data_IF_031812230658
#
_entry.id   IF_031812230658
#
_cell.length_a   1.000
_cell.length_b   1.000
_cell.length_c   1.000
_cell.angle_alpha   90.00
_cell.angle_beta   90.00
_cell.angle_gamma   90.00
#
_symmetry.space_group_name_H-M   'P 1'
#
loop_
_entity.id
_entity.type
_entity.pdbx_description
1 polymer ?
#
# COMPACT_ATOMS: atom_id res chain seq x y z
N UNK A 1 11.53 3.27 8.96
CA UNK A 1 10.68 4.33 8.76
C UNK A 1 11.47 5.80 9.39
N UNK A 2 11.84 5.64 10.31
CA UNK A 2 12.49 6.68 11.48
C UNK A 2 13.83 6.80 11.21
N UNK A 3 14.28 5.80 11.52
CA UNK A 3 16.11 5.49 11.24
C UNK A 3 16.48 6.24 9.76
N UNK A 4 16.08 5.55 8.53
CA UNK A 4 16.52 6.05 7.46
C UNK A 4 15.58 5.97 5.96
N UNK A 5 14.76 5.97 6.83
CA UNK A 5 13.43 5.11 5.47
C UNK A 5 12.74 5.92 5.12
N UNK A 6 12.14 7.67 6.10
CA UNK A 6 11.44 8.80 5.34
C UNK A 6 13.03 9.45 4.86
N UNK A 7 14.02 9.62 5.14
CA UNK A 7 15.23 10.54 4.53
C UNK A 7 16.14 9.60 2.74
N UNK A 8 15.54 8.68 3.32
CA UNK A 8 15.27 7.84 2.04
C UNK A 8 14.40 8.23 0.45
N UNK A 9 13.45 8.27 0.99
CA UNK A 9 12.15 8.52 0.28
C UNK A 9 12.01 10.43 0.11
N UNK A 10 12.33 11.35 1.27
CA UNK A 10 11.67 12.41 1.16
C UNK A 10 12.45 13.44 1.31
N UNK A 11 14.07 12.92 1.39
CA UNK A 11 14.96 13.66 1.62
C UNK A 11 15.66 13.96 0.67
N UNK A 12 16.51 15.74 0.37
CA UNK A 12 16.96 15.88 -0.81
C UNK A 12 17.27 15.01 -2.20
N UNK A 13 16.77 15.61 -3.07
CA UNK A 13 17.29 14.04 -4.31
C UNK A 13 18.63 13.88 -4.64
N UNK A 14 19.12 12.96 -4.95
CA UNK A 14 20.06 12.38 -5.35
C UNK A 14 19.80 11.78 -6.93
N UNK A 15 19.96 12.63 -7.79
CA UNK A 15 20.39 12.48 -9.02
C UNK A 15 18.90 11.37 -9.71
N UNK A 16 17.63 11.55 -8.95
CA UNK A 16 16.40 11.06 -9.54
C UNK A 16 15.81 10.00 -8.10
N UNK A 17 17.00 9.30 -7.67
CA UNK A 17 17.09 8.08 -7.26
C UNK A 17 17.17 7.36 -6.28
N UNK A 18 17.14 8.52 -5.32
CA UNK A 18 17.24 8.06 -3.38
C UNK A 18 17.33 9.51 -2.88
N UNK A 19 16.41 9.69 -1.84
CA UNK A 19 16.68 11.26 -1.07
C UNK A 19 17.93 11.07 -0.56
N UNK A 20 18.37 12.44 -0.22
CA UNK A 20 19.43 12.12 0.91
C UNK A 20 19.49 12.17 2.54
N UNK A 21 20.11 12.39 3.00
CA UNK A 21 20.72 12.23 4.18
C UNK A 21 20.41 13.40 5.20
N UNK A 22 19.60 14.24 4.79
CA UNK A 22 19.38 15.50 6.20
C UNK A 22 18.35 15.08 6.49
N UNK A 23 17.44 14.30 6.98
CA UNK A 23 16.21 13.93 7.48
C UNK A 23 16.60 12.58 8.64
N UNK A 24 18.12 11.96 8.42
CA UNK A 24 18.09 10.73 9.08
C UNK A 24 17.89 10.88 10.67
N UNK A 25 17.62 9.55 10.80
CA UNK A 25 17.38 9.63 12.35
C UNK A 25 15.90 10.45 12.37
N UNK A 26 14.85 11.07 11.33
CA UNK A 26 13.76 11.86 11.37
C UNK A 26 14.62 13.83 12.38
N UNK A 27 16.03 13.76 12.10
CA UNK A 27 16.75 15.03 11.97
C UNK A 27 16.11 15.97 11.60
N UNK A 28 15.35 17.34 12.12
CA UNK A 28 14.53 18.35 11.40
C UNK A 28 13.50 17.85 11.05
N UNK A 29 12.69 16.52 11.52
CA UNK A 29 11.57 16.26 11.45
C UNK A 29 10.63 17.18 12.52
N UNK A 30 10.19 18.28 12.52
CA UNK A 30 9.76 18.74 13.39
C UNK A 30 8.36 18.93 13.21
N UNK A 31 7.13 19.87 14.50
CA UNK A 31 5.94 20.02 13.83
C UNK A 31 5.82 21.54 13.18
N UNK A 32 6.97 22.02 12.58
CA UNK A 32 6.57 23.23 11.99
C UNK A 32 6.80 22.86 10.19
N UNK A 33 5.45 24.17 9.22
CA UNK A 33 5.18 23.31 8.11
C UNK A 33 6.48 23.06 7.68
N UNK A 34 6.14 22.07 6.42
CA UNK A 34 7.11 21.87 5.33
C UNK A 34 7.20 23.33 4.54
N UNK A 35 8.31 23.39 3.77
CA UNK A 35 8.56 24.53 2.95
C UNK A 35 7.50 24.65 1.53
N UNK A 36 6.48 25.37 1.78
CA UNK A 36 5.64 25.56 0.57
C UNK A 36 4.29 25.28 0.85
N UNK A 37 3.89 24.50 1.99
CA UNK A 37 2.79 24.16 2.50
C UNK A 37 2.21 24.36 3.61
N UNK A 38 1.02 24.25 4.41
CA UNK A 38 0.65 24.19 5.28
C UNK A 38 0.81 23.20 6.47
N UNK A 39 1.06 21.93 6.28
CA UNK A 39 1.18 21.09 6.47
C UNK A 39 2.79 20.44 7.60
N UNK A 40 2.63 20.41 8.98
CA UNK A 40 3.51 20.21 9.65
C UNK A 40 4.36 18.98 9.21
N UNK A 41 5.70 18.83 9.04
CA UNK A 41 6.57 18.08 8.87
C UNK A 41 6.48 17.17 8.83
N UNK A 42 6.01 16.61 10.75
CA UNK A 42 6.41 16.07 11.63
C UNK A 42 4.93 14.56 10.98
N UNK A 43 3.58 15.56 10.67
CA UNK A 43 2.64 15.30 9.99
C UNK A 43 2.60 14.57 9.10
N UNK A 44 2.76 14.98 7.63
CA UNK A 44 3.35 14.24 6.40
C UNK A 44 4.26 13.03 6.33
N UNK A 45 5.32 13.10 7.20
CA UNK A 45 6.13 12.10 7.97
C UNK A 45 5.44 10.93 8.63
N UNK A 46 4.09 10.90 9.48
CA UNK A 46 3.71 10.27 9.67
C UNK A 46 2.73 9.81 9.32
N UNK A 47 1.59 10.27 7.72
CA UNK A 47 0.92 9.93 6.87
C UNK A 47 1.56 8.93 6.24
N UNK A 48 2.93 9.51 5.37
CA UNK A 48 3.24 8.73 4.58
C UNK A 48 4.23 7.21 5.17
N UNK A 49 4.02 7.35 6.91
CA UNK A 49 4.67 6.04 7.68
C UNK A 49 3.73 5.06 7.58
N UNK A 50 2.27 5.59 7.13
CA UNK A 50 1.41 4.65 7.16
C UNK A 50 1.27 3.12 6.07
N UNK A 51 1.48 4.14 4.90
CA UNK A 51 1.71 3.65 3.58
C UNK A 51 3.29 2.50 3.40
N UNK A 52 4.34 2.97 4.32
CA UNK A 52 5.04 2.77 4.37
C UNK A 52 5.07 1.13 5.48
N UNK A 53 4.15 1.34 6.32
CA UNK A 53 3.87 0.15 7.18
C UNK A 53 2.89 -0.83 6.38
N UNK A 54 1.75 -0.36 5.68
CA UNK A 54 0.59 -1.38 4.95
C UNK A 54 1.72 -1.95 3.93
N UNK A 55 2.36 -1.80 3.10
CA UNK A 55 2.81 -2.45 2.06
C UNK A 55 3.53 -3.84 2.44
N UNK A 56 4.40 -3.69 2.95
CA UNK A 56 4.96 -4.90 3.73
C UNK A 56 4.19 -6.08 3.98
N UNK A 57 3.24 -5.74 4.80
CA UNK A 57 1.71 -6.43 5.56
C UNK A 57 1.33 -6.84 4.23
N UNK A 58 0.70 -6.46 2.86
CA UNK A 58 0.39 -6.93 1.48
C UNK A 58 1.02 -8.13 1.25
N UNK A 59 2.48 -8.01 1.29
CA UNK A 59 3.52 -9.24 0.64
C UNK A 59 3.21 -10.26 1.64
N UNK A 60 3.02 -9.96 3.32
CA UNK A 60 3.29 -11.20 4.11
C UNK A 60 2.18 -12.11 3.52
N UNK A 61 0.71 -12.02 3.03
CA UNK A 61 -0.70 -12.69 2.60
C UNK A 61 -0.07 -13.55 1.69
N UNK A 62 1.05 -13.79 0.95
CA UNK A 62 1.64 -14.31 -0.31
C UNK A 62 2.39 -15.61 0.47
N UNK A 63 3.26 -15.55 1.93
CA UNK A 63 3.34 -16.78 2.69
C UNK A 63 3.64 -16.88 3.79
N UNK A 64 2.31 -15.91 4.48
CA UNK A 64 1.50 -16.35 5.95
C UNK A 64 1.67 -17.63 6.09
N UNK A 65 2.27 -18.25 7.28
CA UNK A 65 2.35 -19.74 7.52
C UNK A 65 3.26 -20.48 7.00
N UNK A 66 3.98 -20.16 6.24
CA UNK A 66 5.40 -21.08 5.84
C UNK A 66 6.73 -20.26 5.91
N UNK A 67 6.57 -19.54 6.91
CA UNK A 67 8.01 -18.85 7.21
C UNK A 67 7.84 -18.26 8.65
N UNK A 68 9.39 -18.86 9.10
CA UNK A 68 9.86 -17.80 10.25
C UNK A 68 9.54 -16.28 10.75
N UNK A 69 9.22 -15.93 12.17
CA UNK A 69 8.83 -14.85 11.83
C UNK A 69 9.68 -14.00 11.72
N UNK A 70 10.98 -14.13 12.23
CA UNK A 70 12.37 -13.33 12.28
C UNK A 70 12.75 -13.05 10.60
N UNK A 71 12.30 -14.48 9.89
CA UNK A 71 12.75 -13.77 8.40
C UNK A 71 11.48 -13.12 7.63
N UNK A 72 10.62 -12.79 8.68
CA UNK A 72 9.78 -11.79 8.06
C UNK A 72 10.07 -10.60 8.37
N UNK A 73 10.17 -10.47 9.55
CA UNK A 73 11.14 -8.95 10.18
C UNK A 73 12.02 -8.35 9.42
N UNK A 74 13.31 -9.43 9.21
CA UNK A 74 14.63 -8.70 8.30
C UNK A 74 14.11 -8.85 6.91
N UNK A 75 12.94 -9.48 6.06
CA UNK A 75 12.86 -9.29 4.43
C UNK A 75 11.78 -8.13 5.00
N UNK A 76 10.98 -7.61 5.63
CA UNK A 76 10.70 -5.98 5.85
C UNK A 76 11.11 -5.30 5.59
N UNK A 77 12.21 -5.49 6.79
CA UNK A 77 12.78 -4.39 6.80
C UNK A 77 13.95 -4.26 5.79
N UNK A 78 14.25 -4.96 5.10
CA UNK A 78 15.20 -4.80 3.41
C UNK A 78 14.23 -4.47 2.91
N UNK A 79 13.61 -5.27 2.67
CA UNK A 79 12.18 -4.58 1.59
C UNK A 79 11.81 -3.42 2.03
N UNK A 80 11.54 -2.23 2.85
CA UNK A 80 11.19 -0.91 3.19
C UNK A 80 12.53 -0.29 2.42
N UNK A 81 13.44 -0.89 3.27
CA UNK A 81 14.95 0.07 3.04
C UNK A 81 15.10 0.35 1.30
N UNK A 82 15.23 -0.85 0.96
CA UNK A 82 15.81 -0.83 -1.21
C UNK A 82 14.86 -0.95 -1.74
N UNK A 83 13.42 -1.13 -1.35
CA UNK A 83 12.64 -1.18 -2.26
C UNK A 83 11.42 -0.27 -2.34
N UNK A 84 10.72 -0.20 -1.35
CA UNK A 84 9.54 0.73 -1.35
C UNK A 84 10.29 2.17 -0.95
N UNK A 85 11.60 2.69 -0.05
CA UNK A 85 11.77 4.41 0.44
C UNK A 85 12.15 4.58 -1.25
N UNK A 86 13.05 4.01 -1.99
CA UNK A 86 13.44 4.45 -2.98
C UNK A 86 12.54 4.54 -4.24
N UNK A 87 11.67 3.75 -4.27
CA UNK A 87 10.23 3.82 -5.15
C UNK A 87 9.60 5.13 -4.76
N UNK A 88 9.18 5.06 -3.31
CA UNK A 88 8.30 6.49 -2.96
C UNK A 88 9.24 7.44 -3.23
N UNK A 89 10.38 7.80 -3.52
CA UNK A 89 10.99 8.62 -4.23
C UNK A 89 11.46 8.93 -5.07
N UNK A 90 10.58 7.98 -6.24
CA UNK A 90 10.50 8.05 -7.47
C UNK A 90 9.83 8.92 -7.72
N UNK A 91 8.53 8.32 -7.00
CA UNK A 91 7.30 8.59 -7.36
C UNK A 91 6.51 9.98 -6.69
N UNK A 92 7.11 9.85 -5.64
CA UNK A 92 6.19 11.09 -4.57
C UNK A 92 8.06 12.31 -4.09
N UNK A 93 9.06 11.71 -3.78
CA UNK A 93 9.97 12.55 -3.36
C UNK A 93 10.81 13.32 -4.35
N UNK A 94 10.20 13.68 -5.52
CA UNK A 94 11.09 14.56 -6.35
C UNK A 94 11.69 13.68 -7.13
N UNK A 95 11.64 12.43 -7.21
CA UNK A 95 12.35 11.26 -8.00
C UNK A 95 12.02 11.50 -9.53
N UNK A 96 12.61 10.47 -10.54
CA UNK A 96 12.84 10.90 -11.73
C UNK A 96 10.91 10.17 -12.63
N UNK A 97 10.18 9.77 -11.56
CA UNK A 97 8.99 9.25 -12.15
C UNK A 97 8.40 10.72 -12.30
N UNK A 98 8.54 11.12 -10.73
CA UNK A 98 7.64 12.47 -10.01
C UNK A 98 8.14 13.57 -11.66
N UNK A 99 9.29 13.68 -11.46
CA UNK A 99 9.82 14.65 -13.16
C UNK A 99 9.31 14.52 -14.41
N UNK A 100 9.01 13.28 -14.41
CA UNK A 100 8.71 12.21 -16.27
C UNK A 100 6.67 13.10 -15.90
N UNK A 101 6.61 13.44 -14.69
CA UNK A 101 4.68 13.67 -15.07
C UNK A 101 3.89 12.32 -14.18
N UNK A 102 4.45 11.32 -13.99
CA UNK A 102 3.87 10.06 -13.62
C UNK A 102 2.83 10.43 -12.73
N UNK A 103 1.43 9.93 -12.67
CA UNK A 103 0.47 10.15 -12.10
C UNK A 103 0.32 8.90 -11.07
N UNK A 104 0.67 9.15 -9.82
CA UNK A 104 -0.14 8.34 -8.68
C UNK A 104 -0.09 9.04 -7.12
N UNK A 105 -1.62 8.94 -7.34
CA UNK A 105 -2.76 9.88 -6.30
C UNK A 105 -1.90 8.97 -5.16
N UNK A 106 -2.20 8.13 -4.75
CA UNK A 106 -2.49 7.27 -3.15
C UNK A 106 -1.48 5.79 -3.37
N UNK A 107 -0.50 5.69 -4.33
CA UNK A 107 0.25 4.75 -4.32
C UNK A 107 -0.17 3.36 -4.97
N UNK A 108 -1.05 3.32 -6.06
CA UNK A 108 -1.19 2.37 -7.29
C UNK A 108 0.07 2.01 -7.61
N UNK A 109 1.43 2.41 -7.90
CA UNK A 109 2.50 1.94 -7.95
C UNK A 109 3.50 1.68 -6.59
N UNK A 110 3.52 2.47 -5.89
CA UNK A 110 4.04 2.49 -4.83
C UNK A 110 4.09 1.79 -3.79
N UNK A 111 2.88 1.31 -3.76
CA UNK A 111 2.12 0.37 -2.47
C UNK A 111 1.23 -0.69 -3.21
N UNK A 112 0.20 -0.69 -4.51
CA UNK A 112 0.26 -1.87 -4.81
C UNK A 112 0.58 -2.72 -5.75
N UNK A 113 1.45 -2.41 -7.04
CA UNK A 113 1.89 -2.70 -7.64
C UNK A 113 3.36 -3.46 -7.59
N UNK A 114 3.96 -2.86 -6.72
CA UNK A 114 4.97 -3.00 -5.55
C UNK A 114 5.29 -4.42 -4.88
N UNK A 115 4.04 -4.29 -3.74
CA UNK A 115 3.36 -4.99 -2.67
C UNK A 115 3.35 -6.29 -4.13
N UNK A 116 2.33 -6.44 -4.66
CA UNK A 116 1.78 -7.57 -5.42
C UNK A 116 3.05 -8.03 -6.35
N UNK A 117 3.72 -7.52 -7.24
CA UNK A 117 4.63 -8.17 -8.04
C UNK A 117 5.77 -8.58 -7.36
N UNK A 118 6.32 -8.85 -5.79
CA UNK A 118 6.76 -8.73 -4.54
C UNK A 118 6.09 -10.00 -4.20
N UNK A 119 5.09 -10.19 -4.00
CA UNK A 119 3.75 -11.18 -3.47
C UNK A 119 4.19 -12.46 -4.62
N UNK A 120 4.11 -12.08 -5.99
CA UNK A 120 4.52 -13.10 -7.41
C UNK A 120 5.38 -14.01 -6.93
N UNK A 121 6.32 -12.91 -6.82
CA UNK A 121 7.94 -13.08 -6.98
C UNK A 121 7.95 -14.29 -5.42
N UNK A 122 7.86 -13.66 -4.52
CA UNK A 122 7.73 -14.49 -3.06
C UNK A 122 7.08 -15.95 -3.28
N UNK A 123 5.59 -15.85 -4.23
CA UNK A 123 4.81 -17.36 -4.28
C UNK A 123 5.82 -18.32 -5.51
N UNK A 124 6.62 -17.76 -6.31
CA UNK A 124 7.64 -18.66 -7.09
C UNK A 124 8.37 -18.61 -6.52
N UNK A 125 9.12 -17.83 -5.84
CA UNK A 125 10.71 -18.26 -5.02
C UNK A 125 10.36 -19.62 -3.93
N UNK A 126 9.02 -19.28 -3.51
CA UNK A 126 8.72 -20.56 -2.52
C UNK A 126 7.66 -21.74 -2.68
N UNK A 127 7.67 -21.65 -3.70
CA UNK A 127 6.67 -22.70 -4.44
C UNK A 127 5.45 -22.96 -3.96
N UNK A 128 5.05 -24.14 -4.72
CA UNK A 128 3.37 -23.90 -4.74
C UNK A 128 3.20 -24.54 -3.27
N UNK A 129 1.71 -24.04 -2.78
CA UNK A 129 1.36 -24.47 -1.50
C UNK A 129 1.03 -26.17 -1.36
N UNK A 130 0.78 -26.99 -0.45
CA UNK A 130 0.54 -28.63 -0.53
C UNK A 130 -1.12 -28.05 -0.64
N UNK A 131 -1.64 -29.19 -1.53
CA UNK A 131 -3.45 -29.34 -1.98
C UNK A 131 -3.50 -27.88 -3.12
N UNK A 132 -2.36 -27.53 -3.63
CA UNK A 132 -2.54 -26.54 -5.29
C UNK A 132 -3.04 -27.11 -5.95
N UNK A 133 -4.28 -27.02 -6.99
CA UNK A 133 -4.76 -27.39 -8.01
C UNK A 133 -5.49 -29.00 -7.66
N UNK A 134 -5.72 -29.40 -6.39
CA UNK A 134 -6.27 -30.41 -5.92
C UNK A 134 -7.39 -30.20 -4.90
N UNK A 135 -7.02 -28.91 -3.72
CA UNK A 135 -8.13 -28.86 -2.80
C UNK A 135 -8.91 -27.51 -3.53
N UNK A 136 -10.06 -27.71 -2.82
CA UNK A 136 -10.41 -26.10 -2.47
C UNK A 136 -10.34 -25.24 -1.31
N UNK A 137 -9.43 -23.73 -2.16
CA UNK A 137 -8.59 -23.33 -1.21
C UNK A 137 -9.68 -21.72 -1.03
N UNK A 138 -10.76 -22.32 0.09
CA UNK A 138 -11.49 -21.28 0.44
C UNK A 138 -11.17 -20.71 1.71
N UNK A 139 -11.41 -19.60 2.08
CA UNK A 139 -10.63 -18.58 3.58
C UNK A 139 -11.03 -19.59 4.52
N UNK A 140 -9.94 -20.03 5.35
CA UNK A 140 -10.41 -20.39 6.46
C UNK A 140 -11.38 -19.75 7.51
N UNK A 141 -11.54 -18.16 7.51
CA UNK A 141 -12.39 -17.89 8.33
C UNK A 141 -13.29 -16.95 7.33
N UNK A 142 -14.11 -16.80 6.90
CA UNK A 142 -14.77 -15.89 6.04
C UNK A 142 -15.93 -14.95 7.02
N UNK A 143 -16.05 -14.56 8.16
CA UNK A 143 -16.57 -13.92 9.12
C UNK A 143 -15.06 -13.03 9.52
N UNK A 144 -14.06 -13.19 9.38
CA UNK A 144 -12.55 -12.32 9.78
C UNK A 144 -12.63 -11.90 8.44
N UNK A 145 -12.65 -12.67 6.99
CA UNK A 145 -12.78 -12.23 5.89
C UNK A 145 -13.02 -10.79 5.66
N UNK A 146 -14.40 -10.79 6.08
CA UNK A 146 -15.24 -9.49 5.68
C UNK A 146 -14.89 -8.67 6.90
N UNK A 147 -14.65 -8.66 7.74
CA UNK A 147 -14.16 -7.91 9.07
C UNK A 147 -12.84 -7.16 8.55
N UNK A 148 -11.98 -7.98 8.05
CA UNK A 148 -10.76 -7.02 7.16
C UNK A 148 -10.89 -6.85 6.07
N UNK A 149 -11.81 -6.80 5.43
CA UNK A 149 -12.24 -5.94 4.13
C UNK A 149 -13.14 -4.79 4.60
N UNK A 150 -13.89 -4.73 5.77
CA UNK A 150 -14.38 -3.76 6.02
C UNK A 150 -13.72 -2.57 7.16
N UNK A 151 -12.88 -3.18 7.77
CA UNK A 151 -11.48 -2.17 8.39
C UNK A 151 -10.84 -1.73 6.90
N UNK A 152 -10.33 -2.26 6.18
CA UNK A 152 -9.51 -1.80 4.63
C UNK A 152 -10.17 -1.09 3.79
N UNK A 153 -11.42 -0.77 3.70
CA UNK A 153 -12.48 -0.07 2.97
C UNK A 153 -12.34 1.44 4.31
N UNK A 154 -13.19 1.11 5.68
CA UNK A 154 -12.72 2.52 6.06
C UNK A 154 -11.27 2.99 6.14
N UNK A 155 -10.40 2.52 6.04
CA UNK A 155 -9.07 2.92 6.30
C UNK A 155 -8.78 3.63 5.05
N UNK A 156 -9.18 2.79 3.81
CA UNK A 156 -9.03 3.68 2.92
C UNK A 156 -9.86 4.92 2.10
N UNK A 157 -10.32 5.30 3.09
CA UNK A 157 -10.88 6.96 2.76
C UNK A 157 -10.20 7.64 3.45
N UNK A 158 -9.00 7.73 4.44
CA UNK A 158 -8.00 8.06 4.95
C UNK A 158 -6.58 8.23 3.74
N UNK A 159 -6.70 6.68 3.14
CA UNK A 159 -5.48 6.38 2.20
C UNK A 159 -5.57 7.29 0.76
N UNK A 160 -6.77 7.67 0.66
CA UNK A 160 -6.93 7.96 -0.77
C UNK A 160 -7.29 9.66 -0.49
N UNK A 161 -8.54 9.90 0.30
CA UNK A 161 -8.32 11.01 0.20
C UNK A 161 -7.21 11.79 1.36
N UNK A 162 -6.48 11.49 1.77
CA UNK A 162 -5.60 11.97 2.93
C UNK A 162 -4.37 12.35 1.56
N UNK A 163 -4.56 11.75 0.59
CA UNK A 163 -3.46 11.93 -0.26
C UNK A 163 -3.61 13.56 -0.97
N UNK A 164 -4.77 13.62 -0.93
CA UNK A 164 -4.67 15.26 -1.05
C UNK A 164 -4.12 16.11 -0.45
N UNK A 165 -3.74 15.82 0.72
CA UNK A 165 -2.60 16.22 1.39
C UNK A 165 -3.03 18.20 1.96
N UNK A 166 -4.59 18.17 2.04
CA UNK A 166 -5.87 19.16 2.83
C UNK A 166 -7.25 18.68 2.88
N UNK A 167 -7.85 19.70 3.63
CA UNK A 167 -9.61 19.41 3.29
C UNK A 167 -10.09 20.51 2.28
N UNK A 168 -10.03 20.03 0.84
CA UNK A 168 -10.27 20.64 -0.28
C UNK A 168 -10.75 19.56 -1.40
N UNK A 169 -11.77 20.13 -2.78
CA UNK A 169 -12.28 19.83 -3.48
C UNK A 169 -11.40 18.39 -3.91
N UNK A 170 -10.45 18.33 -3.95
CA UNK A 170 -9.79 16.77 -4.70
C UNK A 170 -9.65 15.81 -3.46
N UNK A 171 -9.69 16.19 -2.26
CA UNK A 171 -9.73 15.34 -0.99
C UNK A 171 -11.69 14.89 -0.97
N UNK A 172 -12.48 15.68 -1.23
CA UNK A 172 -13.99 15.23 -1.23
C UNK A 172 -14.10 14.18 -2.29
N UNK A 173 -13.59 14.51 -3.81
CA UNK A 173 -13.69 13.83 -4.64
C UNK A 173 -12.84 12.50 -4.67
N UNK A 174 -11.68 12.55 -4.17
CA UNK A 174 -10.94 11.14 -4.13
C UNK A 174 -11.59 10.24 -3.18
N UNK A 175 -12.06 10.84 -1.86
CA UNK A 175 -13.13 9.73 -1.08
C UNK A 175 -14.62 9.44 -2.19
N UNK A 176 -15.10 10.21 -2.95
CA UNK A 176 -16.19 9.93 -3.50
C UNK A 176 -16.47 8.69 -4.24
N UNK A 177 -14.72 8.58 -5.18
CA UNK A 177 -14.03 7.71 -6.27
C UNK A 177 -14.09 6.71 -5.81
N UNK A 178 -13.18 6.46 -4.34
CA UNK A 178 -12.88 5.20 -3.77
C UNK A 178 -13.97 4.72 -3.29
N UNK A 179 -15.46 5.54 -2.34
CA UNK A 179 -16.75 5.01 -2.11
C UNK A 179 -17.37 4.04 -3.77
N UNK A 180 -17.34 4.50 -4.73
CA UNK A 180 -18.15 4.67 -5.83
C UNK A 180 -17.05 3.13 -6.20
N UNK A 181 -15.91 2.97 -6.53
CA UNK A 181 -14.74 2.22 -7.24
C UNK A 181 -14.94 1.15 -6.32
N UNK A 182 -14.98 0.82 -5.05
CA UNK A 182 -15.01 -0.49 -4.07
C UNK A 182 -16.45 -0.79 -4.25
N UNK A 183 -17.23 -0.10 -4.19
CA UNK A 183 -18.88 -0.55 -4.31
C UNK A 183 -18.93 -0.88 -5.93
N UNK A 184 -18.80 -0.45 -6.73
CA UNK A 184 -18.48 -1.46 -8.64
C UNK A 184 -17.88 -2.55 -8.52
N UNK A 185 -16.44 -2.39 -7.55
CA UNK A 185 -15.74 -3.55 -7.92
C UNK A 185 -16.57 -4.48 -7.44
N UNK A 186 -16.93 -4.62 -5.98
CA UNK A 186 -17.46 -5.56 -5.35
C UNK A 186 -19.12 -6.13 -5.92
N UNK A 187 -20.00 -5.03 -6.17
CA UNK A 187 -21.07 -5.66 -7.45
C UNK A 187 -20.59 -6.14 -8.72
N UNK A 188 -19.11 -6.02 -9.18
CA UNK A 188 -19.47 -6.74 -10.38
C UNK A 188 -18.44 -7.92 -9.95
N UNK A 189 -18.17 -8.38 -9.72
CA UNK A 189 -17.16 -9.51 -8.70
C UNK A 189 -18.58 -10.72 -8.32
N UNK A 190 -19.88 -9.89 -7.63
CA UNK A 190 -20.72 -10.82 -7.10
C UNK A 190 -21.61 -10.96 -8.28
N UNK A 191 -22.20 -10.16 -9.33
CA UNK A 191 -22.44 -10.49 -10.96
C UNK A 191 -21.87 -11.12 -11.20
N UNK A 192 -20.08 -11.24 -11.59
CA UNK A 192 -19.72 -12.23 -11.85
C UNK A 192 -19.92 -13.78 -11.58
N UNK A 193 -19.21 -13.49 -10.60
CA UNK A 193 -19.96 -15.00 -9.32
C UNK A 193 -21.21 -15.71 -9.67
N UNK A 194 -22.23 -14.55 -9.92
CA UNK A 194 -23.67 -15.49 -9.96
C UNK A 194 -23.58 -15.73 -11.09
N UNK A 195 -23.23 -14.91 -12.73
CA UNK A 195 -22.97 -16.05 -13.74
C UNK A 195 -22.20 -17.18 -13.89
N UNK A 196 -21.30 -16.91 -13.38
CA UNK A 196 -20.87 -17.91 -13.58
C UNK A 196 -20.97 -19.23 -12.74
N UNK A 197 -20.82 -18.98 -11.73
CA UNK A 197 -21.29 -19.88 -10.41
C UNK A 197 -22.52 -20.26 -10.18
N UNK A 198 -23.27 -19.89 -10.94
CA UNK A 198 -25.20 -19.83 -10.08
C UNK A 198 -25.22 -19.08 -9.16
N UNK A 199 -24.34 -18.90 -7.65
CA UNK A 199 -24.78 -17.74 -7.16
C UNK A 199 -23.49 -17.21 -6.54
N UNK A 200 -24.37 -16.06 -5.56
CA UNK A 200 -23.08 -15.35 -5.32
C UNK A 200 -22.19 -15.79 -4.33
N UNK A 201 -20.88 -14.96 -4.25
CA UNK A 201 -20.11 -15.36 -3.52
C UNK A 201 -19.59 -14.36 -2.36
N UNK A 202 -19.70 -14.20 -1.24
CA UNK A 202 -19.22 -12.87 0.14
C UNK A 202 -17.94 -13.04 -0.19
N UNK A 203 -16.85 -13.86 -0.26
CA UNK A 203 -15.74 -13.74 -0.21
C UNK A 203 -15.04 -13.13 -1.61
N UNK A 204 -16.00 -13.41 -2.92
CA UNK A 204 -15.75 -12.85 -4.15
C UNK A 204 -16.14 -11.40 -4.11
N UNK A 205 -17.45 -11.14 -3.27
CA UNK A 205 -17.98 -9.44 -3.54
C UNK A 205 -16.83 -8.87 -2.22
N UNK A 206 -15.95 -9.18 -1.63
CA UNK A 206 -15.30 -8.60 -1.10
C UNK A 206 -13.85 -8.51 -1.26
N UNK A 207 -13.78 -9.77 -2.11
CA UNK A 207 -11.83 -10.06 -3.12
C UNK A 207 -12.66 -8.37 -4.61
N UNK A 208 -13.65 -8.25 -4.92
CA UNK A 208 -13.38 -7.65 -5.81
C UNK A 208 -13.85 -5.66 -5.13
N UNK A 209 -14.08 -5.42 -3.95
CA UNK A 209 -14.57 -4.31 -3.78
C UNK A 209 -12.60 -4.13 -2.87
N UNK A 210 -12.00 -4.45 -3.35
CA UNK A 210 -10.34 -4.27 -2.89
C UNK A 210 -9.81 -4.43 -4.19
#
# INVERSE_FOLDING_TARGET
WVLWGYTIAFGDDKGGLFGGLNYLGFDGVTGDPLDGSTIPHAAFAVFQMMFAIITPALISGAFAERKKFSAFVLFSLAWSTFIYSPLAHWVWGGGWLFERGALDFAGGTVVHLSSGVSALVCAIVLGKRTGFGKDEMEPHNVPYTILGAALLWFGWFGFNAGSALGANGQAAMAFLVTNIAGAAGGLGWLGYSWIVKGKPSVVGGVAGAV
#
